data_IF_032442454301
#
_entry.id   IF_032442454301
#
_cell.length_a   1.000
_cell.length_b   1.000
_cell.length_c   1.000
_cell.angle_alpha   90.00
_cell.angle_beta   90.00
_cell.angle_gamma   90.00
#
_symmetry.space_group_name_H-M   'P 1'
#
loop_
_entity.id
_entity.type
_entity.pdbx_description
1 polymer ?
#
# COMPACT_ATOMS: atom_id res chain seq x y z
N UNK A 1 11.84 -4.81 2.19
CA UNK A 1 12.77 -3.65 1.70
C UNK A 1 12.46 -2.59 1.35
N UNK A 2 11.46 -1.68 0.58
CA UNK A 2 11.35 -0.31 0.32
C UNK A 2 10.70 0.18 1.68
N UNK A 3 9.55 -0.62 2.83
CA UNK A 3 8.87 0.44 3.70
C UNK A 3 10.42 0.46 3.99
N UNK A 4 11.01 -0.51 4.76
CA UNK A 4 11.79 -0.50 6.00
C UNK A 4 13.09 0.29 5.74
N UNK A 5 13.51 0.44 4.22
CA UNK A 5 14.11 1.37 3.88
C UNK A 5 13.64 2.83 4.05
N UNK A 6 12.54 2.99 3.97
CA UNK A 6 11.80 4.15 4.17
C UNK A 6 12.04 4.86 5.28
N UNK A 7 11.35 4.00 6.12
CA UNK A 7 11.77 3.97 7.77
C UNK A 7 12.81 4.47 8.43
N UNK A 8 14.18 3.69 7.60
CA UNK A 8 15.34 3.92 7.82
C UNK A 8 16.09 5.65 7.51
N UNK A 9 14.90 5.85 6.26
CA UNK A 9 15.71 7.29 5.81
C UNK A 9 14.72 8.49 6.54
N UNK A 10 13.60 7.82 6.65
CA UNK A 10 12.88 9.18 7.94
C UNK A 10 13.35 9.25 9.33
N UNK A 11 14.06 8.35 9.47
CA UNK A 11 14.81 7.95 11.00
C UNK A 11 16.03 8.99 10.86
N UNK A 12 16.83 8.71 10.11
CA UNK A 12 18.11 9.52 10.01
C UNK A 12 18.01 10.49 9.85
N UNK A 13 17.08 11.36 8.36
CA UNK A 13 17.13 12.27 8.35
C UNK A 13 16.23 13.54 8.12
N UNK A 14 15.22 13.25 9.60
CA UNK A 14 14.01 13.61 9.91
C UNK A 14 14.65 14.87 10.77
N UNK A 15 15.85 15.39 11.51
CA UNK A 15 16.09 16.29 12.14
C UNK A 15 16.89 17.29 10.54
N UNK A 16 17.33 16.69 9.75
CA UNK A 16 17.79 17.25 8.39
C UNK A 16 16.55 18.23 7.76
N UNK A 17 15.51 17.69 8.35
CA UNK A 17 14.27 18.74 7.80
C UNK A 17 13.82 18.09 6.33
N UNK A 18 14.03 16.84 6.16
CA UNK A 18 13.69 16.07 4.86
C UNK A 18 12.62 15.30 5.48
N UNK A 19 11.48 15.05 4.66
CA UNK A 19 10.31 14.36 5.06
C UNK A 19 10.51 13.13 4.07
N UNK A 20 9.85 12.32 4.43
CA UNK A 20 9.89 11.38 3.49
C UNK A 20 8.75 10.55 3.82
N UNK A 21 8.00 9.89 2.57
CA UNK A 21 6.73 9.15 2.15
C UNK A 21 7.08 8.01 1.58
N UNK A 22 6.16 6.86 1.74
CA UNK A 22 6.01 5.38 0.64
C UNK A 22 4.87 5.33 0.20
N UNK A 23 4.33 5.13 -0.99
CA UNK A 23 3.26 4.85 -1.20
C UNK A 23 3.45 3.65 -1.58
N UNK A 24 2.32 2.38 -0.55
CA UNK A 24 1.97 0.90 -0.55
C UNK A 24 0.42 1.12 -1.33
N UNK A 25 0.33 1.00 -2.53
CA UNK A 25 -1.21 0.88 -3.30
C UNK A 25 -1.63 -0.66 -3.50
N UNK A 26 -2.63 -1.13 -3.43
CA UNK A 26 -3.46 -2.51 -3.94
C UNK A 26 -3.41 -2.48 -5.41
N UNK A 27 -4.53 -2.81 -5.79
CA UNK A 27 -4.40 -2.69 -7.99
C UNK A 27 -4.81 -1.22 -7.89
N UNK A 28 -3.83 -0.71 -9.22
CA UNK A 28 -4.30 0.31 -9.70
C UNK A 28 -4.37 0.48 -11.35
N UNK A 29 -5.33 0.82 -12.19
CA UNK A 29 -5.13 0.44 -13.36
C UNK A 29 -4.28 1.13 -14.61
N UNK A 30 -2.88 0.69 -14.16
CA UNK A 30 -1.68 0.66 -15.18
C UNK A 30 -1.02 -0.30 -15.99
N UNK A 31 -0.21 -0.33 -16.87
CA UNK A 31 0.75 -1.60 -17.64
C UNK A 31 0.66 -2.77 -17.00
N UNK A 32 1.63 -2.33 -15.12
CA UNK A 32 1.46 -3.63 -14.67
C UNK A 32 0.38 -4.22 -14.39
N UNK A 33 -1.17 -3.83 -13.88
CA UNK A 33 -2.35 -4.02 -13.76
C UNK A 33 -3.39 -4.02 -14.28
N UNK A 34 -3.16 -4.20 -15.73
CA UNK A 34 -4.27 -3.71 -16.44
C UNK A 34 -6.00 -3.76 -16.15
N UNK A 35 -6.77 -3.52 -15.94
CA UNK A 35 -7.84 -3.68 -15.47
C UNK A 35 -8.80 -4.21 -16.35
N UNK A 36 -8.47 -4.29 -17.69
CA UNK A 36 -8.77 -5.12 -18.93
C UNK A 36 -8.92 -6.88 -19.00
N UNK A 37 -7.76 -7.52 -18.11
CA UNK A 37 -7.36 -8.53 -17.43
C UNK A 37 -9.00 -9.72 -16.95
N UNK A 38 -9.64 -9.12 -16.79
CA UNK A 38 -10.92 -9.90 -16.72
C UNK A 38 -11.28 -11.18 -16.06
N UNK A 39 -10.78 -11.32 -14.70
CA UNK A 39 -10.70 -12.71 -13.97
C UNK A 39 -11.26 -12.76 -12.75
N UNK A 40 -12.28 -11.92 -12.43
CA UNK A 40 -12.88 -11.67 -10.81
C UNK A 40 -11.92 -10.86 -9.65
N UNK A 41 -10.62 -10.32 -10.66
CA UNK A 41 -9.55 -9.47 -9.49
C UNK A 41 -9.60 -8.24 -9.64
N UNK A 42 -10.77 -7.34 -10.00
CA UNK A 42 -11.02 -5.99 -10.41
C UNK A 42 -11.24 -5.50 -9.35
N UNK A 43 -12.26 -6.46 -8.52
CA UNK A 43 -12.11 -5.45 -6.95
C UNK A 43 -10.98 -4.90 -6.32
N UNK A 44 -11.52 -3.33 -6.22
CA UNK A 44 -10.32 -3.14 -5.42
C UNK A 44 -9.06 -2.27 -6.54
N UNK A 45 -9.16 -1.76 -7.57
CA UNK A 45 -8.46 -1.70 -8.94
C UNK A 45 -9.07 -0.37 -9.16
N UNK A 46 -8.17 0.93 -8.65
CA UNK A 46 -8.58 2.45 -8.98
C UNK A 46 -8.09 2.94 -10.43
N UNK A 47 -8.08 4.23 -10.16
CA UNK A 47 -7.36 4.72 -11.70
C UNK A 47 -6.28 5.54 -11.30
N UNK A 48 -5.27 5.82 -11.83
CA UNK A 48 -3.85 6.36 -11.77
C UNK A 48 -4.15 7.63 -10.65
N UNK A 49 -5.56 8.44 -11.53
CA UNK A 49 -5.17 9.88 -10.62
C UNK A 49 -5.68 10.08 -9.58
N UNK A 50 -6.91 8.77 -9.29
CA UNK A 50 -7.33 8.52 -7.63
C UNK A 50 -5.88 8.19 -6.86
N UNK A 51 -4.97 7.76 -7.21
CA UNK A 51 -3.62 7.70 -6.21
C UNK A 51 -2.79 8.81 -6.10
N UNK A 52 -2.61 9.43 -7.47
CA UNK A 52 -1.85 10.80 -7.66
C UNK A 52 -2.55 11.88 -7.29
N UNK A 53 -4.18 12.04 -6.39
CA UNK A 53 -4.53 12.26 -5.61
C UNK A 53 -4.08 12.46 -4.02
N UNK A 54 -4.03 11.21 -3.95
CA UNK A 54 -3.53 10.75 -2.69
C UNK A 54 -2.23 11.05 -2.00
N UNK A 55 -1.46 10.30 -3.39
CA UNK A 55 -0.08 11.14 -2.51
C UNK A 55 0.12 12.39 -2.67
N UNK A 56 -0.73 13.25 -3.50
CA UNK A 56 -0.56 14.86 -3.07
C UNK A 56 -1.24 15.83 -1.78
N UNK A 57 -2.42 14.76 -1.46
CA UNK A 57 -2.90 15.08 0.57
C UNK A 57 -2.13 14.72 0.83
N UNK A 58 -1.13 13.22 1.00
CA UNK A 58 0.35 12.82 1.84
C UNK A 58 1.09 13.42 2.14
N UNK A 59 1.69 14.18 1.22
CA UNK A 59 2.82 14.80 1.25
C UNK A 59 2.51 16.11 1.63
N UNK A 60 1.21 16.77 1.04
CA UNK A 60 0.95 17.98 2.25
C UNK A 60 0.80 17.88 3.57
N UNK A 61 0.04 16.81 3.59
CA UNK A 61 -0.13 16.25 5.71
C UNK A 61 1.46 15.62 6.27
N UNK A 62 2.18 15.44 4.87
CA UNK A 62 3.44 15.12 5.86
C UNK A 62 3.21 13.92 6.26
N UNK A 63 2.59 12.65 5.36
CA UNK A 63 1.94 11.37 6.39
C UNK A 63 3.14 10.46 5.64
N UNK A 64 3.81 9.59 6.21
CA UNK A 64 4.79 8.73 6.07
C UNK A 64 3.76 7.54 4.95
N UNK A 65 2.99 6.96 5.42
CA UNK A 65 2.39 6.17 5.05
C UNK A 65 1.57 6.49 3.81
N UNK A 66 1.35 6.59 2.49
CA UNK A 66 0.45 6.59 1.22
C UNK A 66 -0.58 5.60 0.88
N UNK A 67 -1.39 5.30 1.64
CA UNK A 67 -2.24 3.94 1.61
C UNK A 67 -3.44 4.10 0.59
N UNK A 68 -3.47 4.51 -0.47
CA UNK A 68 -5.27 4.93 -1.66
C UNK A 68 -5.84 4.03 -1.45
N UNK A 69 -5.82 2.73 -0.85
CA UNK A 69 -7.14 2.04 -0.90
C UNK A 69 -7.55 1.77 0.48
N UNK A 70 -8.79 1.96 1.48
CA UNK A 70 -8.73 2.39 2.80
C UNK A 70 -8.99 0.85 3.76
N UNK A 71 -9.08 -0.29 2.37
CA UNK A 71 -8.67 -1.29 3.22
C UNK A 71 -7.11 -1.83 3.73
N UNK A 72 -6.39 -1.47 3.48
CA UNK A 72 -4.96 -1.54 3.09
C UNK A 72 -4.29 -1.24 4.44
N UNK A 73 -4.74 -0.35 5.04
CA UNK A 73 -4.38 0.28 6.46
C UNK A 73 -4.98 -0.74 7.77
N UNK A 74 -6.32 -1.72 7.36
CA UNK A 74 -6.64 -2.69 7.68
C UNK A 74 -5.37 -3.36 7.96
N UNK A 75 -5.39 -4.26 6.68
CA UNK A 75 -3.95 -5.24 6.58
C UNK A 75 -2.94 -4.78 6.74
N UNK A 76 -2.43 -3.60 7.05
CA UNK A 76 -0.99 -3.01 7.45
C UNK A 76 -0.89 -3.85 9.32
N UNK A 77 -2.24 -3.27 10.00
CA UNK A 77 -2.56 -3.23 11.35
C UNK A 77 -2.44 -4.64 11.59
N UNK A 78 -3.49 -5.28 11.00
CA UNK A 78 -3.71 -6.97 11.09
C UNK A 78 -1.97 -8.14 11.21
N UNK A 79 -1.24 -7.71 9.91
CA UNK A 79 0.22 -7.80 9.70
C UNK A 79 0.66 -7.38 10.70
N UNK A 80 0.83 -6.15 11.29
CA UNK A 80 1.69 -5.75 12.58
C UNK A 80 1.15 -6.42 13.88
N UNK A 81 0.04 -6.65 13.92
CA UNK A 81 -0.30 -7.12 15.07
C UNK A 81 -0.20 -9.20 15.79
N UNK A 82 -0.43 -9.54 14.22
CA UNK A 82 0.44 -11.02 13.95
C UNK A 82 1.05 -11.81 12.39
N UNK A 83 2.08 -11.55 12.39
CA UNK A 83 2.49 -11.66 10.84
C UNK A 83 2.48 -13.22 11.09
N UNK A 84 2.33 -14.63 11.79
CA UNK A 84 2.33 -16.68 11.03
C UNK A 84 0.95 -15.83 11.08
N UNK A 85 -0.39 -15.83 11.60
CA UNK A 85 -1.47 -15.83 11.57
C UNK A 85 -1.78 -14.79 10.04
N UNK A 86 -1.89 -13.69 10.24
CA UNK A 86 -1.66 -13.29 8.66
C UNK A 86 -1.36 -13.78 7.57
N UNK A 87 0.14 -14.40 7.56
CA UNK A 87 0.65 -14.83 6.50
C UNK A 87 0.00 -16.53 6.50
N UNK A 88 -0.58 -17.12 7.08
CA UNK A 88 -1.78 -18.31 7.44
C UNK A 88 -2.99 -18.06 7.10
N UNK A 89 -3.81 -16.93 7.44
CA UNK A 89 -4.80 -16.23 6.53
C UNK A 89 -4.45 -15.52 4.95
N UNK A 90 -3.90 -15.37 4.94
CA UNK A 90 -3.65 -14.93 3.35
C UNK A 90 -3.04 -16.41 2.49
N UNK A 91 -2.79 -17.24 2.69
CA UNK A 91 -2.78 -18.35 2.23
C UNK A 91 -4.18 -19.70 1.72
N UNK A 92 -4.89 -19.20 3.24
CA UNK A 92 -5.99 -20.05 3.10
C UNK A 92 -7.18 -19.19 2.00
N UNK A 93 -6.59 -17.36 1.95
CA UNK A 93 -7.69 -16.71 1.04
C UNK A 93 -7.32 -17.50 -0.34
N UNK A 94 -6.25 -17.21 -1.06
CA UNK A 94 -5.68 -17.69 -2.48
C UNK A 94 -5.97 -19.14 -2.64
N UNK A 95 -6.04 -20.01 -1.49
CA UNK A 95 -6.71 -21.02 -2.25
C UNK A 95 -8.39 -21.43 -2.78
N UNK A 96 -8.73 -20.65 -1.59
CA UNK A 96 -9.91 -20.45 -2.13
C UNK A 96 -10.18 -19.52 -3.49
N UNK A 97 -9.33 -18.64 -4.03
CA UNK A 97 -9.53 -17.82 -5.48
C UNK A 97 -8.87 -18.71 -6.56
N UNK A 98 -8.47 -19.56 -6.27
CA UNK A 98 -7.53 -20.32 -7.35
C UNK A 98 -8.20 -21.58 -8.02
#
# INVERSE_FOLDING_TARGET
AAVKLADFLAITHGDDGIGVSVLCPQGVNTAMAPKQLGDGQTDGIIEPEVLAQCVIDALADERFHVLPHAEVEDYVRRKGDDIDRWLNGMRRLRRQSS
#
